data_IF_844070089987
#
_entry.id   IF_844070089987
#
_cell.length_a   1.000
_cell.length_b   1.000
_cell.length_c   1.000
_cell.angle_alpha   90.00
_cell.angle_beta   90.00
_cell.angle_gamma   90.00
#
_symmetry.space_group_name_H-M   'P 1'
#
loop_
_entity.id
_entity.type
_entity.pdbx_description
1 polymer ?
#
# COMPACT_ATOMS: atom_id res chain seq x y z
N UNK A 1 12.24 7.48 -20.54
CA UNK A 1 11.60 7.18 -19.40
C UNK A 1 11.68 6.24 -18.11
N UNK A 2 12.09 7.19 -16.84
CA UNK A 2 12.09 7.07 -15.94
C UNK A 2 11.11 5.78 -15.31
N UNK A 3 11.37 4.23 -15.10
CA UNK A 3 10.84 3.46 -14.91
C UNK A 3 10.24 3.79 -13.10
N UNK A 4 9.08 4.47 -13.26
CA UNK A 4 8.36 4.36 -11.60
C UNK A 4 8.33 3.10 -10.77
N UNK A 5 8.84 3.31 -9.85
CA UNK A 5 9.51 2.13 -8.68
C UNK A 5 8.34 2.33 -7.63
N UNK A 6 7.71 1.76 -6.98
CA UNK A 6 6.54 1.49 -6.13
C UNK A 6 6.88 0.59 -4.75
N UNK A 7 6.55 1.14 -3.50
CA UNK A 7 6.45 0.18 -2.27
C UNK A 7 4.93 -0.28 -2.68
N UNK A 8 5.02 -1.75 -1.63
CA UNK A 8 3.61 -2.71 -1.43
C UNK A 8 3.74 -2.42 0.10
N UNK A 9 2.68 -1.48 0.29
CA UNK A 9 2.04 -1.90 1.97
C UNK A 9 0.71 -2.55 1.93
N UNK A 10 1.09 -3.26 2.70
CA UNK A 10 -0.41 -3.97 3.33
C UNK A 10 -1.00 -2.49 4.23
N UNK A 11 -2.36 -3.13 4.16
CA UNK A 11 -3.16 -1.79 5.24
C UNK A 11 -4.01 -2.96 6.26
N UNK A 12 -3.97 -3.10 7.15
CA UNK A 12 -4.50 -4.55 8.23
C UNK A 12 -5.70 -3.34 9.36
N UNK A 13 -7.02 -3.72 9.21
CA UNK A 13 -7.57 -2.98 10.34
C UNK A 13 -8.07 -3.99 11.22
N UNK A 14 -8.13 -3.69 12.62
CA UNK A 14 -7.90 -4.17 13.95
C UNK A 14 -8.47 -3.82 14.72
N UNK A 15 -9.18 -4.47 15.80
CA UNK A 15 -10.04 -3.74 17.30
C UNK A 15 -8.86 -4.38 18.27
N UNK A 16 -8.57 -3.05 18.70
CA UNK A 16 -8.07 -3.24 20.12
C UNK A 16 -8.62 -2.27 21.38
N UNK A 17 -9.29 -3.65 22.06
CA UNK A 17 -10.29 -2.57 23.27
C UNK A 17 -11.26 -2.27 23.20
N UNK A 18 -12.00 -2.15 21.56
CA UNK A 18 -13.15 -1.62 21.14
C UNK A 18 -13.10 -0.51 20.28
N UNK A 19 -11.90 -0.19 19.87
CA UNK A 19 -11.05 0.73 19.37
C UNK A 19 -10.52 0.40 17.71
N UNK A 20 -11.03 0.35 16.87
CA UNK A 20 -10.74 0.72 15.27
C UNK A 20 -9.50 0.70 14.96
N UNK A 21 -8.56 0.65 14.66
CA UNK A 21 -6.76 1.05 14.53
C UNK A 21 -6.74 0.01 13.34
N UNK A 22 -5.73 1.09 12.77
CA UNK A 22 -5.10 0.60 11.47
C UNK A 22 -3.58 0.79 11.62
N UNK A 23 -3.28 -0.48 11.08
CA UNK A 23 -1.46 -0.66 11.29
C UNK A 23 -1.39 -1.34 9.33
N UNK A 24 0.11 -0.06 9.09
CA UNK A 24 0.58 -0.72 7.86
C UNK A 24 1.81 -1.30 7.69
N UNK A 25 2.39 -1.59 7.03
CA UNK A 25 3.57 -2.09 6.49
C UNK A 25 4.00 -2.47 4.88
N UNK A 26 5.64 -2.14 4.56
CA UNK A 26 5.96 -2.86 3.56
C UNK A 26 6.08 -4.37 3.63
N UNK A 27 4.90 -4.79 2.58
CA UNK A 27 5.87 -6.00 2.27
C UNK A 27 5.92 -6.81 0.89
N UNK A 28 6.50 -5.48 -0.14
CA UNK A 28 7.37 -5.95 -1.22
C UNK A 28 6.80 -4.23 -2.01
N UNK A 29 7.75 -4.74 -3.20
CA UNK A 29 8.14 -3.27 -4.42
C UNK A 29 7.19 -3.36 -5.44
N UNK A 30 6.93 -2.79 -6.38
CA UNK A 30 6.35 -2.76 -7.82
C UNK A 30 7.08 -1.94 -8.21
N UNK A 31 6.96 -2.01 -9.76
CA UNK A 31 7.19 -1.23 -11.24
C UNK A 31 6.19 -1.63 -12.12
N UNK A 32 5.86 0.29 -12.71
CA UNK A 32 5.04 0.30 -13.43
C UNK A 32 5.89 0.38 -14.95
N UNK A 33 5.28 -1.03 -15.74
CA UNK A 33 5.86 -1.52 -16.82
C UNK A 33 5.04 -0.36 -18.29
N UNK A 34 5.19 -0.74 -19.14
CA UNK A 34 5.00 -0.04 -20.67
C UNK A 34 3.36 -0.49 -20.33
N UNK A 35 3.49 -1.76 -20.42
CA UNK A 35 2.02 -2.54 -20.30
C UNK A 35 1.71 -3.67 -19.16
N UNK A 36 1.27 -2.61 -18.15
CA UNK A 36 0.97 -2.84 -16.94
C UNK A 36 1.77 -3.25 -15.84
N UNK A 37 1.90 -3.71 -14.64
CA UNK A 37 2.67 -3.93 -13.41
C UNK A 37 3.20 -5.06 -13.19
N UNK A 38 4.79 -5.10 -12.74
CA UNK A 38 5.38 -6.27 -12.27
C UNK A 38 5.22 -5.56 -10.81
N UNK A 39 5.12 -6.66 -9.54
CA UNK A 39 4.98 -7.04 -7.91
C UNK A 39 6.14 -8.14 -7.84
N UNK A 40 6.92 -7.77 -6.85
CA UNK A 40 8.18 -8.50 -6.30
C UNK A 40 7.39 -8.54 -5.21
N UNK A 41 7.03 -9.71 -4.17
CA UNK A 41 6.86 -10.21 -2.78
C UNK A 41 8.18 -10.95 -2.66
N UNK A 42 8.66 -11.01 -1.16
CA UNK A 42 10.04 -11.89 -0.54
C UNK A 42 9.25 -13.23 -0.90
N UNK A 43 9.98 -14.13 -1.31
CA UNK A 43 9.89 -15.36 -0.82
C UNK A 43 10.01 -15.78 0.56
N UNK A 44 8.70 -17.00 0.74
CA UNK A 44 8.58 -17.16 2.03
C UNK A 44 7.05 -16.60 2.66
N UNK A 45 6.76 -15.15 1.75
CA UNK A 45 5.74 -14.06 2.42
C UNK A 45 4.29 -14.12 1.50
N UNK A 46 3.65 -14.56 2.06
CA UNK A 46 2.34 -14.89 1.58
C UNK A 46 1.27 -13.48 2.36
N UNK A 47 0.84 -12.78 0.87
CA UNK A 47 0.06 -11.62 1.72
C UNK A 47 -1.51 -11.88 0.60
N UNK A 48 -2.40 -11.09 2.12
CA UNK A 48 -3.90 -11.16 1.86
C UNK A 48 -4.69 -9.81 2.21
N UNK A 49 -5.53 -9.68 1.48
CA UNK A 49 -5.92 -8.18 2.30
C UNK A 49 -6.02 -7.64 1.08
N UNK A 50 -6.16 -5.80 2.13
CA UNK A 50 -5.88 -4.76 0.93
C UNK A 50 -4.09 -4.44 0.56
N UNK A 51 -3.79 -4.08 -0.37
CA UNK A 51 -2.64 -3.61 -0.87
C UNK A 51 -2.95 -2.19 -1.14
N UNK A 52 -1.73 -1.47 -0.99
CA UNK A 52 -1.35 -0.23 -1.96
C UNK A 52 0.27 0.22 -2.02
N UNK A 53 0.14 0.72 -3.79
CA UNK A 53 1.26 1.19 -4.09
C UNK A 53 1.81 2.29 -4.37
N UNK A 54 2.59 2.31 -3.55
CA UNK A 54 3.05 3.78 -3.36
C UNK A 54 4.47 4.36 -3.54
N UNK A 55 4.94 5.32 -4.42
CA UNK A 55 5.50 5.78 -5.28
C UNK A 55 6.51 5.43 -4.34
N UNK A 56 7.80 5.14 -4.32
CA UNK A 56 9.27 5.56 -3.60
C UNK A 56 9.89 7.09 -3.56
N UNK A 57 9.75 7.35 -4.82
CA UNK A 57 9.64 8.75 -5.10
C UNK A 57 8.52 9.93 -4.91
N UNK A 58 8.26 9.96 -3.50
CA UNK A 58 6.55 10.85 -3.04
C UNK A 58 6.99 11.82 -2.06
N UNK A 59 5.91 13.22 -2.47
CA UNK A 59 6.68 14.08 -1.42
C UNK A 59 6.14 14.05 -0.59
N UNK A 60 5.19 12.57 -0.24
CA UNK A 60 4.39 12.66 0.67
C UNK A 60 4.74 11.66 2.00
N UNK A 61 4.49 12.15 2.93
CA UNK A 61 4.92 11.20 4.37
C UNK A 61 4.44 10.21 4.40
N UNK A 62 4.68 9.20 5.29
CA UNK A 62 3.66 7.81 5.28
C UNK A 62 2.67 8.11 5.98
N UNK A 63 2.25 9.55 6.79
CA UNK A 63 1.13 9.66 7.89
C UNK A 63 0.20 10.03 6.50
N UNK A 64 0.75 10.75 5.53
CA UNK A 64 -0.61 11.51 3.98
C UNK A 64 -1.00 10.43 3.17
N UNK A 65 0.62 9.61 3.28
CA UNK A 65 -0.28 8.29 2.45
C UNK A 65 -1.72 7.50 2.93
N UNK A 66 -1.81 6.96 4.30
CA UNK A 66 -2.56 6.32 4.71
C UNK A 66 -3.66 7.49 4.94
N UNK A 67 -3.92 8.38 5.09
CA UNK A 67 -4.93 9.56 5.31
C UNK A 67 -5.46 9.28 3.75
N UNK A 68 -4.89 9.73 2.59
CA UNK A 68 -5.06 9.44 1.66
C UNK A 68 -5.37 8.49 1.10
N UNK A 69 -4.87 7.26 1.52
CA UNK A 69 -5.81 5.76 1.37
C UNK A 69 -6.93 5.87 1.86
N UNK A 70 -7.46 5.70 2.79
CA UNK A 70 -8.47 5.71 3.84
C UNK A 70 -9.52 6.59 3.17
N UNK A 71 -9.52 8.12 2.91
CA UNK A 71 -9.76 8.77 1.63
C UNK A 71 -10.36 8.01 0.29
N UNK A 72 -9.83 7.74 -0.17
CA UNK A 72 -9.93 6.73 -1.32
C UNK A 72 -10.66 5.29 -1.11
N UNK A 73 -10.17 4.83 0.00
CA UNK A 73 -11.14 3.61 0.27
C UNK A 73 -12.86 3.79 0.68
N UNK A 74 -12.96 4.80 1.47
CA UNK A 74 -14.14 5.62 1.67
C UNK A 74 -14.92 5.68 0.59
N UNK A 75 -13.93 6.53 -0.16
CA UNK A 75 -14.78 6.91 -1.62
C UNK A 75 -14.91 5.41 -2.86
N UNK A 76 -14.18 4.96 -2.71
CA UNK A 76 -14.60 3.81 -3.59
C UNK A 76 -15.95 2.54 -2.46
N UNK A 77 -15.54 2.82 -1.14
CA UNK A 77 -17.04 1.68 -0.93
C UNK A 77 -15.89 0.48 -0.18
N UNK A 78 -14.68 0.65 -0.29
CA UNK A 78 -13.58 -0.39 -0.32
C UNK A 78 -13.23 -0.93 1.20
#
# INVERSE_FOLDING_TARGET
MSSVRYDLIKVEEYSHKGVKRSRSWKVGSGMALKRGLMIFIPEGMAVSGRLMLVPEQGSLNEVDMLEAYAAAADEFGV
#
